data_IF_492785448282
#
_entry.id   IF_492785448282
#
_cell.length_a   1.000
_cell.length_b   1.000
_cell.length_c   1.000
_cell.angle_alpha   90.00
_cell.angle_beta   90.00
_cell.angle_gamma   90.00
#
_symmetry.space_group_name_H-M   'P 1'
#
loop_
_entity.id
_entity.type
_entity.pdbx_description
1 polymer ?
#
# COMPACT_ATOMS: atom_id res chain seq x y z
N UNK A 1 11.45 -10.42 3.29
CA UNK A 1 10.27 -10.60 3.98
C UNK A 1 9.31 -10.24 3.20
N UNK A 2 8.48 -11.57 3.15
CA UNK A 2 7.21 -11.13 2.50
C UNK A 2 5.77 -10.83 3.15
N UNK A 3 5.21 -9.84 3.07
CA UNK A 3 4.58 -9.46 4.03
C UNK A 3 2.99 -9.57 2.78
N UNK A 4 1.95 -9.19 3.60
CA UNK A 4 0.16 -8.91 2.26
C UNK A 4 0.05 -7.78 3.28
N UNK A 5 -0.26 -6.62 2.79
CA UNK A 5 -0.70 -5.67 2.98
C UNK A 5 -2.78 -5.44 2.82
N UNK A 6 -3.39 -5.56 3.83
CA UNK A 6 -5.17 -5.36 3.59
C UNK A 6 -5.15 -3.93 3.67
N UNK A 7 -5.85 -3.46 2.70
CA UNK A 7 -6.09 -1.89 2.34
C UNK A 7 -7.42 -1.50 2.95
N UNK A 8 -7.96 -1.03 3.49
CA UNK A 8 -9.56 -0.70 3.92
C UNK A 8 -9.75 0.81 3.30
N UNK A 9 -10.81 1.39 2.45
CA UNK A 9 -10.98 2.42 2.01
C UNK A 9 -12.35 2.95 2.19
N UNK A 10 -12.14 4.44 3.24
CA UNK A 10 -13.90 4.58 3.95
C UNK A 10 -13.94 5.60 3.13
N UNK A 11 -13.23 6.54 2.69
CA UNK A 11 -13.39 7.67 2.11
C UNK A 11 -13.08 7.74 0.62
N UNK A 12 -13.67 6.83 -0.34
CA UNK A 12 -13.04 6.51 -1.47
C UNK A 12 -13.45 5.14 -2.22
N UNK A 13 -12.73 4.80 -3.04
CA UNK A 13 -13.11 3.67 -3.91
C UNK A 13 -12.21 2.73 -4.72
N UNK A 14 -11.93 1.86 -4.66
CA UNK A 14 -10.77 1.12 -4.96
C UNK A 14 -9.92 1.77 -6.42
N UNK A 15 -10.70 2.25 -7.31
CA UNK A 15 -10.01 3.31 -8.20
C UNK A 15 -9.24 4.08 -7.74
N UNK A 16 -9.79 5.04 -6.90
CA UNK A 16 -9.04 6.45 -6.42
C UNK A 16 -7.70 6.21 -5.62
N UNK A 17 -8.11 5.01 -5.13
CA UNK A 17 -6.94 4.32 -4.49
C UNK A 17 -5.71 4.06 -5.51
N UNK A 18 -6.23 2.96 -5.83
CA UNK A 18 -5.14 2.36 -6.96
C UNK A 18 -4.65 3.39 -7.89
N UNK A 19 -5.06 4.32 -8.69
CA UNK A 19 -4.31 6.13 -9.00
C UNK A 19 -3.56 6.24 -7.77
N UNK A 20 -3.64 6.65 -6.71
CA UNK A 20 -3.15 7.62 -5.46
C UNK A 20 -1.70 6.34 -5.24
N UNK A 21 -1.98 5.18 -5.56
CA UNK A 21 -1.19 4.19 -5.41
C UNK A 21 -0.13 3.80 -6.28
N UNK A 22 -0.54 3.99 -7.02
CA UNK A 22 0.37 3.68 -8.94
C UNK A 22 0.95 5.58 -8.81
N UNK A 23 0.79 6.66 -8.12
CA UNK A 23 1.24 8.26 -8.54
C UNK A 23 3.23 7.81 -7.95
N UNK A 24 2.90 6.97 -6.69
CA UNK A 24 4.17 6.84 -6.55
C UNK A 24 5.31 5.12 -6.31
N UNK A 25 4.57 4.59 -7.54
CA UNK A 25 4.86 3.25 -8.10
C UNK A 25 6.74 3.36 -7.78
N UNK A 26 7.43 4.46 -8.29
CA UNK A 26 8.81 4.34 -8.68
C UNK A 26 9.48 3.95 -7.50
N UNK A 27 8.99 5.06 -6.36
CA UNK A 27 9.70 5.07 -5.44
C UNK A 27 9.08 3.93 -4.49
N UNK A 28 8.26 3.64 -4.10
CA UNK A 28 7.76 2.62 -3.69
C UNK A 28 8.76 1.20 -3.73
N UNK A 29 8.65 1.21 -5.46
CA UNK A 29 9.92 -0.23 -6.05
C UNK A 29 11.15 0.28 -5.48
N UNK A 30 12.13 1.25 -4.94
CA UNK A 30 13.17 1.19 -4.61
C UNK A 30 13.05 0.23 -3.00
N UNK A 31 12.10 0.06 -2.34
CA UNK A 31 12.09 -0.56 -0.92
C UNK A 31 11.66 -1.73 -1.17
N UNK A 32 10.70 -2.30 -2.04
CA UNK A 32 9.74 -3.57 -2.33
C UNK A 32 9.91 -3.99 -3.44
N UNK A 33 9.82 -5.44 -3.52
CA UNK A 33 9.82 -6.33 -4.71
C UNK A 33 8.84 -7.26 -5.04
N UNK A 34 8.32 -7.95 -6.24
CA UNK A 34 7.16 -8.74 -6.28
C UNK A 34 5.96 -8.46 -5.70
N UNK A 35 5.35 -7.37 -6.21
CA UNK A 35 4.26 -6.56 -5.96
C UNK A 35 3.29 -7.43 -6.92
N UNK A 36 2.37 -7.52 -5.90
CA UNK A 36 0.71 -8.06 -6.39
C UNK A 36 -0.20 -7.34 -5.69
N UNK A 37 -1.16 -6.78 -6.59
CA UNK A 37 -2.12 -5.90 -6.29
C UNK A 37 -3.66 -6.86 -6.73
N UNK A 38 -4.23 -7.19 -5.12
CA UNK A 38 -5.45 -7.51 -5.83
C UNK A 38 -6.51 -6.79 -5.34
N UNK A 39 -7.37 -6.86 -6.37
CA UNK A 39 -8.73 -6.16 -5.90
C UNK A 39 -10.22 -7.06 -5.37
N UNK A 40 -10.29 -6.79 -3.88
CA UNK A 40 -11.03 -7.36 -3.45
C UNK A 40 -12.52 -7.05 -3.22
N UNK A 41 -13.00 -5.84 -3.15
CA UNK A 41 -14.07 -5.00 -3.63
C UNK A 41 -14.46 -3.56 -3.76
N UNK A 42 -15.07 -3.05 -4.03
CA UNK A 42 -14.88 -1.37 -4.41
C UNK A 42 -14.13 -0.74 -3.56
N UNK A 43 -14.06 -0.83 -2.17
CA UNK A 43 -13.18 -0.32 -0.98
C UNK A 43 -12.24 -1.27 -0.36
N UNK A 44 -11.99 -2.29 -0.36
CA UNK A 44 -10.95 -3.63 0.01
C UNK A 44 -9.77 -3.61 -0.98
N UNK A 45 -8.79 -3.60 -0.92
CA UNK A 45 -7.88 -4.78 -1.76
C UNK A 45 -6.77 -5.01 -0.89
N UNK A 46 -6.08 -6.08 -1.73
CA UNK A 46 -5.08 -6.68 -0.92
C UNK A 46 -3.44 -6.64 -1.89
N UNK A 47 -2.63 -6.12 -1.33
CA UNK A 47 -1.31 -5.83 -1.77
C UNK A 47 -0.27 -6.89 -1.24
N UNK A 48 0.50 -8.07 -1.77
CA UNK A 48 1.32 -8.86 -1.35
C UNK A 48 2.86 -8.22 -1.84
N UNK A 49 3.75 -8.35 -1.43
CA UNK A 49 5.42 -7.41 -1.64
C UNK A 49 6.24 -8.33 -0.64
N UNK A 50 7.30 -8.25 -1.53
CA UNK A 50 8.62 -8.34 -0.67
C UNK A 50 9.08 -7.07 -0.48
N UNK A 51 9.57 -7.16 1.30
CA UNK A 51 10.39 -6.19 1.54
C UNK A 51 12.08 -6.06 1.73
N UNK A 52 12.60 -5.24 0.75
CA UNK A 52 14.45 -5.15 0.53
C UNK A 52 14.82 -4.20 1.50
N UNK A 53 14.09 -2.99 2.01
CA UNK A 53 14.54 -2.05 2.84
C UNK A 53 13.73 -1.76 3.92
N UNK A 54 13.29 -2.12 4.63
CA UNK A 54 12.52 -1.53 5.35
C UNK A 54 12.36 -0.35 6.29
N UNK A 55 13.71 -0.15 6.55
CA UNK A 55 13.99 1.53 6.48
C UNK A 55 13.49 2.35 5.59
N UNK A 56 14.06 2.29 5.02
CA UNK A 56 13.15 3.00 3.49
C UNK A 56 11.97 3.32 3.10
N UNK A 57 11.05 1.95 3.67
CA UNK A 57 9.78 1.71 3.38
C UNK A 57 9.19 2.07 4.77
N UNK A 58 9.55 2.14 5.38
CA UNK A 58 9.24 2.94 6.95
C UNK A 58 8.80 4.97 6.33
N UNK A 59 10.44 5.22 6.30
CA UNK A 59 10.37 6.49 5.57
C UNK A 59 9.11 6.90 4.47
N UNK A 60 9.46 6.27 4.02
CA UNK A 60 8.12 6.38 2.76
C UNK A 60 6.76 6.59 3.17
N UNK A 61 6.65 5.65 4.05
CA UNK A 61 5.21 5.37 4.65
C UNK A 61 4.43 6.21 5.68
N UNK A 62 5.84 7.42 5.79
CA UNK A 62 5.93 8.40 7.01
C UNK A 62 5.56 10.18 6.21
N UNK A 63 5.62 9.74 5.09
CA UNK A 63 6.10 10.91 4.15
C UNK A 63 4.71 11.79 4.43
N UNK A 64 4.44 12.92 4.09
CA UNK A 64 2.84 13.92 4.11
C UNK A 64 2.41 13.66 2.82
N UNK A 65 3.37 13.35 1.88
CA UNK A 65 2.37 13.13 0.79
C UNK A 65 1.11 12.09 1.18
N UNK A 66 2.36 11.03 1.51
CA UNK A 66 1.10 9.96 1.46
C UNK A 66 0.22 9.56 2.52
N UNK A 67 0.41 10.44 3.91
CA UNK A 67 -0.57 10.47 4.89
C UNK A 67 -1.42 11.47 4.33
N UNK A 68 -1.17 12.53 3.51
CA UNK A 68 -1.88 13.33 3.10
C UNK A 68 -3.34 12.81 1.90
N UNK A 69 -2.81 11.81 1.36
CA UNK A 69 -3.37 10.66 0.48
C UNK A 69 -4.38 9.96 1.52
N UNK A 70 -3.91 8.79 1.92
CA UNK A 70 -3.96 8.11 3.25
C UNK A 70 -5.55 9.03 3.88
N UNK A 71 -5.50 9.93 4.39
CA UNK A 71 -6.17 10.77 5.45
C UNK A 71 -7.27 11.08 4.30
N UNK A 72 -7.11 11.64 2.79
CA UNK A 72 -8.30 12.15 2.09
C UNK A 72 -8.88 10.84 1.37
N UNK A 73 -8.87 9.92 1.80
CA UNK A 73 -9.32 8.60 1.08
C UNK A 73 -9.65 7.53 2.42
N UNK A 74 -9.29 8.12 3.41
CA UNK A 74 -9.38 7.08 4.63
C UNK A 74 -9.19 5.87 4.54
N UNK A 75 -7.61 5.56 3.94
CA UNK A 75 -7.32 4.30 3.98
C UNK A 75 -6.53 3.85 5.40
N UNK A 76 -7.14 2.54 5.44
CA UNK A 76 -6.51 2.38 6.69
C UNK A 76 -5.89 0.94 6.17
N UNK A 77 -4.81 0.21 6.51
CA UNK A 77 -3.61 -0.67 6.08
C UNK A 77 -3.34 -1.48 7.52
N UNK A 78 -3.18 -2.84 7.58
CA UNK A 78 -2.78 -3.96 8.25
C UNK A 78 -1.86 -4.76 7.46
N UNK A 79 -1.05 -5.23 8.19
CA UNK A 79 0.49 -5.62 7.65
C UNK A 79 0.31 -7.02 8.39
N UNK A 80 0.26 -8.28 7.76
CA UNK A 80 0.78 -9.65 8.22
C UNK A 80 1.77 -10.35 7.39
N UNK A 81 2.51 -11.23 8.05
CA UNK A 81 3.67 -12.02 7.00
C UNK A 81 2.65 -12.71 6.48
N UNK A 82 3.79 -12.89 5.18
CA UNK A 82 2.34 -14.09 4.57
C UNK A 82 3.27 -15.45 4.87
N UNK A 83 2.19 -16.57 5.40
CA UNK A 83 2.13 -17.72 5.32
C UNK A 83 2.64 -18.58 4.30
N UNK A 84 3.33 -19.57 4.37
CA UNK A 84 3.71 -20.77 3.59
C UNK A 84 2.87 -21.50 4.12
#
# INVERSE_FOLDING_TARGET
MDVVAAVDISDGNFDEWFDFFKSYEALRHEFIADEVITKLSDTKASVAFTIKDIDGLTELSSSQFLLDGEARLGITVELSEKLL
#
